data_IF_178695833617
#
_entry.id   IF_178695833617
#
_cell.length_a   1.000
_cell.length_b   1.000
_cell.length_c   1.000
_cell.angle_alpha   90.00
_cell.angle_beta   90.00
_cell.angle_gamma   90.00
#
_symmetry.space_group_name_H-M   'P 1'
#
loop_
_entity.id
_entity.type
_entity.pdbx_description
1 polymer ?
#
# COMPACT_ATOMS: atom_id res chain seq x y z
N UNK A 1 -8.21 22.32 0.83
CA UNK A 1 -7.53 21.08 0.23
C UNK A 1 -7.04 19.80 1.00
N UNK A 2 -8.23 18.95 0.96
CA UNK A 2 -8.05 17.82 1.95
C UNK A 2 -6.99 17.69 1.04
N UNK A 3 -6.09 16.58 2.71
CA UNK A 3 -5.16 16.04 2.08
C UNK A 3 -5.48 14.25 2.89
N UNK A 4 -6.33 13.68 1.70
CA UNK A 4 -6.60 12.38 1.58
C UNK A 4 -5.09 11.34 1.69
N UNK A 5 -5.34 10.89 3.09
CA UNK A 5 -4.12 9.57 3.14
C UNK A 5 -5.08 8.42 3.57
N UNK A 6 -4.85 7.25 2.95
CA UNK A 6 -5.73 6.24 3.38
C UNK A 6 -4.97 4.64 2.91
N UNK A 7 -5.35 4.10 4.13
CA UNK A 7 -4.48 2.66 4.08
C UNK A 7 -5.56 1.50 4.53
N UNK A 8 -4.81 0.31 4.11
CA UNK A 8 -5.63 -0.80 4.69
C UNK A 8 -4.73 -2.29 4.84
N UNK A 9 -4.28 -3.06 5.57
CA UNK A 9 -3.54 -4.01 6.12
C UNK A 9 -4.98 -5.06 6.00
N UNK A 10 -3.82 -6.39 5.23
CA UNK A 10 -4.96 -7.54 4.87
C UNK A 10 -3.82 -8.23 5.51
N UNK A 11 -4.38 -9.53 5.38
CA UNK A 11 -3.14 -10.73 6.00
C UNK A 11 -1.95 -10.89 4.75
N UNK A 12 -2.56 -10.54 3.58
CA UNK A 12 -1.43 -11.08 2.36
C UNK A 12 -1.25 -10.37 2.08
N UNK A 13 -1.48 -8.94 2.15
CA UNK A 13 -1.41 -7.37 0.64
C UNK A 13 -1.39 -6.75 1.81
N UNK A 14 -1.13 -5.22 1.42
CA UNK A 14 -1.50 -3.87 1.84
C UNK A 14 -2.04 -2.83 0.76
N UNK A 15 -2.42 -2.02 1.02
CA UNK A 15 -3.53 -1.17 -0.09
C UNK A 15 -2.80 0.12 0.33
N UNK A 16 -2.50 1.49 -0.10
CA UNK A 16 -2.08 2.88 0.07
C UNK A 16 -2.54 3.63 -0.92
N UNK A 17 -3.14 4.97 -0.20
CA UNK A 17 -3.50 5.56 -0.80
C UNK A 17 -2.60 7.17 -0.88
N UNK A 18 -1.73 7.22 -1.19
CA UNK A 18 -0.95 8.35 -0.42
C UNK A 18 -0.64 9.43 -1.71
N UNK A 19 -0.01 10.83 -1.34
CA UNK A 19 0.35 11.95 -2.20
C UNK A 19 1.54 12.14 -2.12
N UNK A 20 1.93 11.60 -3.13
CA UNK A 20 4.09 12.27 -3.24
C UNK A 20 3.85 13.34 -3.56
N UNK A 21 5.08 14.41 -3.11
CA UNK A 21 4.96 15.55 -3.65
C UNK A 21 6.25 15.60 -4.28
N UNK A 22 7.01 14.57 -4.91
CA UNK A 22 7.90 14.34 -5.70
C UNK A 22 7.91 12.81 -6.33
N UNK A 23 8.65 12.85 -7.28
CA UNK A 23 8.20 11.46 -8.43
C UNK A 23 9.12 10.34 -7.21
N UNK A 24 9.28 9.90 -5.78
CA UNK A 24 10.04 9.07 -5.31
C UNK A 24 9.28 8.26 -4.90
N UNK A 25 8.28 7.57 -5.07
CA UNK A 25 7.65 6.49 -4.52
C UNK A 25 7.60 5.20 -4.67
N UNK A 26 8.96 5.09 -5.75
CA UNK A 26 9.27 3.78 -5.57
C UNK A 26 10.54 3.47 -4.14
N UNK A 27 11.55 4.76 -4.42
CA UNK A 27 12.31 4.54 -3.06
C UNK A 27 11.64 4.83 -1.97
N UNK A 28 10.52 5.64 -1.69
CA UNK A 28 9.68 5.63 -0.57
C UNK A 28 9.33 3.68 -0.07
N UNK A 29 8.58 3.27 -1.22
CA UNK A 29 8.09 1.59 -1.20
C UNK A 29 9.51 0.96 -0.97
N UNK A 30 10.33 0.98 -1.62
CA UNK A 30 11.51 0.10 -1.37
C UNK A 30 11.80 0.34 0.59
N UNK A 31 12.14 1.09 0.73
CA UNK A 31 12.40 1.57 2.22
C UNK A 31 11.30 0.81 2.95
N UNK A 32 10.38 0.88 2.70
CA UNK A 32 8.58 0.34 3.95
C UNK A 32 9.04 -1.28 3.19
N UNK A 33 9.31 -1.66 2.24
CA UNK A 33 9.09 -3.03 2.26
C UNK A 33 10.69 -3.73 2.62
N UNK A 34 11.34 -3.03 2.97
CA UNK A 34 12.56 -3.31 3.21
C UNK A 34 12.77 -3.64 5.27
N UNK A 35 12.52 -2.82 5.33
CA UNK A 35 12.41 -1.93 6.48
C UNK A 35 11.75 -3.31 7.29
N UNK A 36 10.70 -3.47 6.94
CA UNK A 36 9.51 -4.15 7.13
C UNK A 36 9.75 -5.66 7.21
N UNK A 37 10.51 -6.29 5.98
CA UNK A 37 11.03 -7.54 6.11
C UNK A 37 11.94 -7.87 6.99
N UNK A 38 13.07 -6.99 7.07
CA UNK A 38 13.92 -7.25 8.04
C UNK A 38 13.37 -6.86 9.73
N UNK A 39 12.39 -6.52 9.98
CA UNK A 39 11.62 -6.33 11.10
C UNK A 39 10.98 -8.23 11.53
N UNK A 40 9.62 -7.72 10.22
CA UNK A 40 9.26 -9.43 10.54
C UNK A 40 10.10 -10.67 10.85
N UNK A 41 10.92 -10.66 9.79
CA UNK A 41 11.91 -11.74 9.32
C UNK A 41 12.67 -11.79 11.09
N UNK A 42 13.90 -10.87 12.14
CA UNK A 42 13.80 -10.77 13.31
C UNK A 42 12.90 -11.27 14.01
N UNK A 43 11.91 -10.51 13.85
CA UNK A 43 11.01 -11.05 15.13
C UNK A 43 10.15 -12.44 15.15
N UNK A 44 9.79 -12.68 13.96
CA UNK A 44 10.02 -14.24 13.60
C UNK A 44 11.25 -15.21 13.48
N UNK A 45 12.12 -14.95 13.69
CA UNK A 45 13.04 -16.00 13.53
C UNK A 45 13.21 -16.49 11.75
N UNK A 46 12.34 -15.86 10.95
CA UNK A 46 12.60 -16.05 9.84
C UNK A 46 13.85 -15.57 8.76
N UNK A 47 13.97 -16.47 7.64
CA UNK A 47 15.04 -15.74 6.63
C UNK A 47 14.30 -16.09 5.13
N UNK A 48 14.74 -15.06 4.71
CA UNK A 48 14.10 -15.22 3.18
C UNK A 48 13.22 -14.40 2.66
N UNK A 49 12.44 -14.16 1.83
CA UNK A 49 11.45 -13.09 0.90
C UNK A 49 9.90 -13.08 2.12
N UNK A 50 10.00 -11.85 2.05
CA UNK A 50 8.34 -11.66 3.07
C UNK A 50 7.21 -11.29 1.91
N UNK A 51 8.26 -10.52 0.87
CA UNK A 51 6.74 -9.71 -0.20
C UNK A 51 7.61 -11.20 -1.25
N UNK A 52 5.88 -11.50 -1.62
CA UNK A 52 5.74 -12.20 -3.08
C UNK A 52 6.18 -11.24 -4.72
N UNK A 53 6.49 -10.35 -4.69
CA UNK A 53 7.08 -9.45 -5.65
C UNK A 53 6.87 -8.28 -5.75
N UNK A 54 7.19 -7.14 -6.48
CA UNK A 54 7.23 -5.50 -6.44
C UNK A 54 5.89 -5.08 -6.28
N UNK A 55 6.13 -3.80 -5.83
CA UNK A 55 4.48 -3.48 -5.23
C UNK A 55 4.02 -2.50 -6.57
N UNK A 56 2.54 -2.73 -6.86
CA UNK A 56 1.84 -2.36 -8.23
C UNK A 56 1.69 -1.07 -8.18
N UNK A 57 1.73 0.23 -8.81
CA UNK A 57 0.98 1.76 -8.37
C UNK A 57 0.33 2.24 -9.76
N UNK A 58 -0.63 2.69 -9.26
CA UNK A 58 -1.17 4.19 -10.37
C UNK A 58 -1.56 4.93 -10.06
N UNK A 59 -1.50 5.93 -10.77
CA UNK A 59 -1.62 7.59 -11.04
C UNK A 59 -3.13 7.91 -11.26
N UNK A 60 -3.58 8.64 -9.73
CA UNK A 60 -4.99 8.77 -10.01
C UNK A 60 -5.10 10.26 -9.99
N UNK A 61 -5.64 10.90 -10.77
CA UNK A 61 -5.86 12.26 -10.61
C UNK A 61 -6.57 12.51 -9.73
N UNK A 62 -6.19 13.56 -8.97
CA UNK A 62 -7.12 14.42 -7.58
C UNK A 62 -8.21 15.24 -7.84
N UNK A 63 -9.61 13.99 -8.35
CA UNK A 63 -11.11 14.80 -8.95
C UNK A 63 -11.77 14.18 -7.92
N UNK A 64 -12.90 14.07 -7.77
CA UNK A 64 -14.00 13.24 -7.74
C UNK A 64 -13.59 12.07 -7.12
N UNK A 65 -13.18 11.63 -7.76
CA UNK A 65 -12.82 9.94 -7.35
C UNK A 65 -12.11 9.86 -6.55
N UNK A 66 -11.23 10.60 -5.59
CA UNK A 66 -10.29 10.20 -4.83
C UNK A 66 -11.53 9.58 -3.60
N UNK A 67 -13.13 10.35 -2.90
CA UNK A 67 -13.53 9.75 -2.45
C UNK A 67 -13.88 8.18 -2.26
N UNK A 68 -14.64 8.08 -3.52
CA UNK A 68 -14.83 6.86 -3.41
C UNK A 68 -14.04 5.68 -3.71
N UNK A 69 -12.42 6.28 -4.11
CA UNK A 69 -11.64 5.05 -4.14
C UNK A 69 -11.40 4.97 -2.21
N UNK A 70 -11.15 6.24 -1.83
CA UNK A 70 -10.88 6.32 -0.11
C UNK A 70 -11.66 4.84 0.38
N UNK A 71 -12.91 5.27 0.41
CA UNK A 71 -14.42 4.31 0.85
C UNK A 71 -14.01 2.75 -0.18
N UNK A 72 -13.25 3.09 -0.97
CA UNK A 72 -13.30 1.09 -1.89
C UNK A 72 -12.09 0.45 -0.85
N UNK A 73 -11.22 1.35 -0.49
CA UNK A 73 -9.77 0.73 0.25
C UNK A 73 -10.19 0.19 1.00
N UNK A 74 -11.52 1.15 2.25
CA UNK A 74 -11.52 1.23 3.54
C UNK A 74 -12.49 -0.18 4.09
N UNK A 75 -13.46 -0.57 2.58
CA UNK A 75 -13.96 -1.68 2.35
C UNK A 75 -13.61 -2.93 1.97
N UNK A 76 -11.96 -2.95 1.68
CA UNK A 76 -11.56 -3.74 0.95
C UNK A 76 -11.54 -5.46 1.82
N UNK A 77 -11.21 -4.70 3.35
CA UNK A 77 -11.02 -6.32 4.43
C UNK A 77 -11.92 -6.87 3.86
N UNK A 78 -13.39 -6.30 3.97
CA UNK A 78 -14.60 -7.21 4.17
C UNK A 78 -15.14 -7.89 2.82
N UNK A 79 -15.02 -7.05 1.53
CA UNK A 79 -14.97 -7.15 0.11
C UNK A 79 -13.40 -8.13 -0.64
N UNK A 80 -13.67 -9.75 -0.78
CA UNK A 80 -12.37 -9.72 -1.04
C UNK A 80 -13.33 -9.77 -2.62
N UNK A 81 -12.39 -8.71 -3.48
CA UNK A 81 -12.53 -8.43 -5.07
C UNK A 81 -11.38 -8.10 -4.83
N UNK A 82 -10.54 -8.75 -6.01
CA UNK A 82 -9.31 -8.37 -5.91
C UNK A 82 -8.90 -7.05 -6.87
N UNK A 83 -9.65 -6.01 -6.65
CA UNK A 83 -8.75 -4.83 -7.35
C UNK A 83 -7.77 -4.61 -6.79
N UNK A 84 -6.50 -4.70 -8.24
CA UNK A 84 -5.30 -4.19 -7.12
C UNK A 84 -4.92 -3.06 -7.09
N UNK A 85 -4.67 -2.00 -6.00
CA UNK A 85 -5.11 -0.36 -5.70
C UNK A 85 -3.68 -0.60 -4.61
N UNK A 86 -2.78 -0.34 -5.05
CA UNK A 86 -1.30 -0.91 -4.00
C UNK A 86 -1.35 -1.79 -3.17
#
# INVERSE_FOLDING_TARGET
MSRELTYCLMTNHYHLLIKTTQANLSLAMQWINVSYAAYYNKKRQRSGHLFQGRFKSILIKADEYLKPLSRYIHLNPQRILSVILL
#
